data_IF_557340904199
#
_entry.id   IF_557340904199
#
_cell.length_a   1.000
_cell.length_b   1.000
_cell.length_c   1.000
_cell.angle_alpha   90.00
_cell.angle_beta   90.00
_cell.angle_gamma   90.00
#
_symmetry.space_group_name_H-M   'P 1'
#
loop_
_entity.id
_entity.type
_entity.pdbx_description
1 polymer ?
#
# COMPACT_ATOMS: atom_id res chain seq x y z
N UNK A 1 -10.40 -2.02 11.00
CA UNK A 1 -11.45 -3.00 9.93
C UNK A 1 -11.12 -3.31 8.69
N UNK A 2 -10.05 -3.06 8.04
CA UNK A 2 -9.82 -3.42 6.61
C UNK A 2 -8.88 -5.21 6.76
N UNK A 3 -7.77 -4.60 8.14
CA UNK A 3 -7.61 -5.59 8.59
C UNK A 3 -8.17 -7.09 8.96
N UNK A 4 -8.74 -6.64 10.01
CA UNK A 4 -10.30 -7.45 10.10
C UNK A 4 -11.01 -8.10 9.27
N UNK A 5 -11.62 -7.17 8.13
CA UNK A 5 -12.12 -8.12 7.40
C UNK A 5 -11.38 -9.16 6.28
N UNK A 6 -9.98 -8.70 6.02
CA UNK A 6 -8.95 -10.06 5.50
C UNK A 6 -8.67 -10.68 6.57
N UNK A 7 -9.25 -10.87 7.80
CA UNK A 7 -7.94 -12.02 8.90
C UNK A 7 -6.95 -11.53 8.89
N UNK A 8 -5.94 -10.44 8.73
CA UNK A 8 -4.68 -10.47 8.48
C UNK A 8 -4.52 -9.98 9.65
N UNK A 9 -3.21 -9.76 10.04
CA UNK A 9 -2.42 -8.96 11.36
C UNK A 9 -2.24 -7.76 10.48
N UNK A 10 -2.59 -6.70 11.79
CA UNK A 10 -2.90 -5.25 11.24
C UNK A 10 -0.93 -4.65 10.74
N UNK A 11 0.07 -5.38 12.08
CA UNK A 11 1.03 -5.33 11.37
C UNK A 11 1.86 -5.97 9.89
N UNK A 12 0.99 -7.20 9.66
CA UNK A 12 1.71 -7.86 8.04
C UNK A 12 0.76 -7.19 7.14
N UNK A 13 -0.29 -5.96 7.47
CA UNK A 13 -0.99 -5.72 6.38
C UNK A 13 -0.53 -4.33 5.62
N UNK A 14 0.00 -3.43 6.36
CA UNK A 14 1.12 -2.34 5.93
C UNK A 14 2.58 -1.89 6.95
N UNK A 15 3.24 -2.62 7.04
CA UNK A 15 4.24 -2.43 8.23
C UNK A 15 5.01 -0.82 7.62
N UNK A 16 5.59 -0.32 8.96
CA UNK A 16 5.97 0.69 8.94
C UNK A 16 7.58 0.85 7.85
N UNK A 17 8.00 -0.22 7.42
CA UNK A 17 8.56 -0.11 6.43
C UNK A 17 8.20 0.08 4.80
N UNK A 18 7.48 -0.40 4.73
CA UNK A 18 6.14 -0.31 3.45
C UNK A 18 5.54 1.13 3.30
N UNK A 19 5.43 1.77 4.62
CA UNK A 19 4.43 2.91 4.71
C UNK A 19 5.75 4.27 4.44
N UNK A 20 7.11 4.33 5.24
CA UNK A 20 7.61 4.77 4.55
C UNK A 20 8.24 4.63 2.92
N UNK A 21 8.71 3.44 2.67
CA UNK A 21 8.77 3.41 0.81
C UNK A 21 7.55 4.07 0.16
N UNK A 22 6.36 3.84 0.63
CA UNK A 22 4.97 4.35 0.05
C UNK A 22 5.38 6.02 -0.53
N UNK A 23 5.79 6.57 1.16
CA UNK A 23 5.69 7.94 1.28
C UNK A 23 7.26 8.87 0.81
N UNK A 24 8.27 7.65 0.36
CA UNK A 24 9.35 8.16 -0.33
C UNK A 24 8.75 8.51 -2.03
N UNK A 25 8.18 7.08 -2.19
CA UNK A 25 8.20 6.70 -3.82
C UNK A 25 7.23 6.93 -4.37
N UNK A 26 6.39 7.64 -3.40
CA UNK A 26 4.60 8.52 -4.13
C UNK A 26 3.90 7.65 -5.30
N UNK A 27 3.87 6.40 -5.09
CA UNK A 27 3.53 6.51 -6.51
C UNK A 27 2.40 6.50 -6.97
N UNK A 28 1.74 7.18 -7.86
CA UNK A 28 0.36 7.55 -8.64
C UNK A 28 -0.07 6.65 -9.20
N UNK A 29 0.45 5.53 -10.22
CA UNK A 29 -0.24 4.47 -10.34
C UNK A 29 0.26 2.93 -9.97
N UNK A 30 -0.27 1.59 -10.35
CA UNK A 30 -0.57 0.81 -9.88
C UNK A 30 0.95 -0.10 -10.22
N UNK A 31 1.80 0.30 -11.54
CA UNK A 31 3.07 -0.06 -12.09
C UNK A 31 3.76 0.38 -10.84
N UNK A 32 3.77 1.95 -10.73
CA UNK A 32 4.62 2.50 -9.56
C UNK A 32 4.68 2.06 -8.46
N UNK A 33 3.50 1.66 -7.77
CA UNK A 33 3.35 0.78 -6.58
C UNK A 33 4.05 -0.93 -6.70
N UNK A 34 4.13 -1.51 -7.87
CA UNK A 34 4.91 -2.60 -8.02
C UNK A 34 6.37 -2.57 -7.99
N UNK A 35 6.79 -1.58 -7.98
CA UNK A 35 8.38 -1.13 -7.63
C UNK A 35 8.92 -1.17 -6.07
N UNK A 36 7.47 -1.01 -5.54
CA UNK A 36 8.00 -1.09 -4.38
C UNK A 36 8.24 -2.41 -3.69
N UNK A 37 9.71 -2.05 -3.66
CA UNK A 37 10.11 -3.95 -2.65
C UNK A 37 9.82 -3.94 -1.34
N UNK A 38 8.96 -5.33 -1.20
CA UNK A 38 8.77 -5.71 -0.25
C UNK A 38 7.20 -6.06 -0.54
N UNK A 39 6.57 -5.06 -0.70
CA UNK A 39 5.03 -5.07 -1.18
C UNK A 39 4.61 -6.53 -2.21
N UNK A 40 3.72 -7.72 -1.24
CA UNK A 40 3.23 -8.70 -1.91
C UNK A 40 2.42 -7.88 -2.94
N UNK A 41 1.57 -9.00 -4.17
CA UNK A 41 0.81 -8.85 -4.82
C UNK A 41 -0.40 -8.73 -3.91
N UNK A 42 -1.18 -9.64 -3.06
CA UNK A 42 -2.15 -9.75 -2.51
C UNK A 42 -2.06 -7.93 -2.08
N UNK A 43 -1.50 -7.76 -1.35
CA UNK A 43 -1.63 -5.87 -0.96
C UNK A 43 -1.64 -4.94 -1.77
N UNK A 44 -1.04 -5.25 -2.90
CA UNK A 44 -1.30 -3.95 -4.52
C UNK A 44 -2.45 -4.71 -4.46
N UNK A 45 -3.37 -5.78 -4.94
CA UNK A 45 -4.73 -5.78 -5.44
C UNK A 45 -6.04 -5.82 -4.33
N UNK A 46 -5.34 -5.53 -3.06
CA UNK A 46 -6.39 -5.47 -2.18
C UNK A 46 -6.51 -3.72 -1.26
N UNK A 47 -4.91 -3.07 -1.74
CA UNK A 47 -4.70 -1.67 -0.98
C UNK A 47 -4.12 -1.05 -1.88
N UNK A 48 -3.99 -1.18 -3.49
CA UNK A 48 -3.51 -0.58 -4.16
C UNK A 48 -3.97 0.70 -4.55
N UNK A 49 -5.30 0.59 -4.65
CA UNK A 49 -6.56 1.31 -5.58
C UNK A 49 -6.49 2.59 -4.56
N UNK A 50 -6.66 2.21 -3.28
CA UNK A 50 -7.02 3.21 -1.99
C UNK A 50 -5.76 4.35 -1.74
N UNK A 51 -4.35 3.38 -1.55
CA UNK A 51 -3.22 3.87 -1.34
C UNK A 51 -2.45 5.17 -2.92
N UNK A 52 -3.39 4.65 -3.92
CA UNK A 52 -3.11 6.04 -4.94
C UNK A 52 -3.86 6.76 -4.60
N UNK A 53 -5.20 6.92 -4.32
CA UNK A 53 -6.38 8.07 -4.04
C UNK A 53 -6.10 8.65 -3.01
N UNK A 54 -5.30 8.32 -2.22
CA UNK A 54 -5.14 8.93 -0.82
C UNK A 54 -3.89 10.00 -1.45
N UNK A 55 -2.67 9.09 -1.93
CA UNK A 55 -1.63 9.93 -2.64
C UNK A 55 -2.00 10.87 -3.47
N UNK A 56 -2.67 10.65 -4.40
CA UNK A 56 -3.30 11.41 -5.38
C UNK A 56 -4.43 12.98 -4.94
N UNK A 57 -4.69 12.95 -3.90
CA UNK A 57 -5.29 13.84 -2.97
C UNK A 57 -4.92 14.50 -2.11
N UNK A 58 -3.31 14.18 -1.90
CA UNK A 58 -2.38 15.68 -1.23
C UNK A 58 -1.35 15.88 -2.46
N UNK A 59 -1.69 16.02 -3.29
CA UNK A 59 -1.55 16.63 -4.83
C UNK A 59 -1.99 17.76 -5.12
#
# INVERSE_FOLDING_TARGET
>A
KKAEKLNIDPGLLLNKALITAIGIDNPGSFSELEQISGMKNWQRSELGEEIISILKKEK
#
